data_IF_396143339983
#
_entry.id   IF_396143339983
#
_cell.length_a   1.000
_cell.length_b   1.000
_cell.length_c   1.000
_cell.angle_alpha   90.00
_cell.angle_beta   90.00
_cell.angle_gamma   90.00
#
_symmetry.space_group_name_H-M   'P 1'
#
loop_
_entity.id
_entity.type
_entity.pdbx_description
1 polymer ?
#
# COMPACT_ATOMS: atom_id res chain seq x y z
N UNK A 1 17.12 -1.10 16.71
CA UNK A 1 16.81 -1.69 17.78
C UNK A 1 15.64 -3.08 17.49
N UNK A 2 15.77 -3.94 18.17
CA UNK A 2 15.23 -5.18 17.68
C UNK A 2 13.71 -5.14 18.60
N UNK A 3 12.70 -5.17 17.28
CA UNK A 3 11.06 -4.32 17.30
C UNK A 3 10.05 -5.57 17.38
N UNK A 4 8.93 -5.91 18.25
CA UNK A 4 8.09 -6.60 18.00
C UNK A 4 6.62 -5.81 16.87
N UNK A 5 6.61 -6.57 15.79
CA UNK A 5 5.56 -5.81 14.86
C UNK A 5 4.72 -6.38 14.51
N UNK A 6 3.31 -5.84 15.35
CA UNK A 6 1.56 -6.74 14.82
C UNK A 6 1.56 -6.28 13.42
N UNK A 7 1.52 -7.40 12.50
CA UNK A 7 1.53 -6.69 10.80
C UNK A 7 -0.73 -7.22 10.93
N UNK A 8 -1.05 -6.47 10.28
CA UNK A 8 -2.50 -6.66 9.64
C UNK A 8 -2.77 -6.48 8.58
N UNK A 9 -2.81 -7.87 7.65
CA UNK A 9 -2.84 -7.74 6.09
C UNK A 9 -1.48 -8.40 5.96
N UNK A 10 -1.17 -10.05 5.23
CA UNK A 10 -0.10 -10.12 4.56
C UNK A 10 -0.46 -10.25 2.61
N UNK A 11 -0.79 -9.69 2.65
CA UNK A 11 -1.27 -9.31 0.77
C UNK A 11 0.11 -9.22 0.44
N UNK A 12 -0.64 -8.76 -1.38
CA UNK A 12 0.95 -8.49 -1.72
C UNK A 12 1.68 -7.11 -1.97
N UNK A 13 1.74 -6.29 -0.57
CA UNK A 13 2.30 -5.36 -0.24
C UNK A 13 2.82 -5.64 1.24
N UNK A 14 1.76 -6.35 2.15
CA UNK A 14 2.35 -6.57 3.43
C UNK A 14 3.12 -8.03 3.74
N UNK A 15 3.18 -8.72 2.87
CA UNK A 15 3.71 -10.33 2.84
C UNK A 15 5.74 -9.61 2.82
N UNK A 16 5.90 -8.81 1.96
CA UNK A 16 7.23 -8.22 1.46
C UNK A 16 7.33 -7.40 2.72
N UNK A 17 6.75 -6.65 3.07
CA UNK A 17 6.86 -5.79 4.17
C UNK A 17 7.15 -6.62 5.35
N UNK A 18 6.81 -7.70 5.64
CA UNK A 18 6.90 -8.37 7.06
C UNK A 18 7.86 -9.78 6.74
N UNK A 19 8.29 -9.70 5.54
CA UNK A 19 9.65 -10.73 5.22
C UNK A 19 11.39 -9.48 5.75
N UNK A 20 10.84 -8.65 5.09
CA UNK A 20 12.19 -7.61 4.97
C UNK A 20 12.29 -7.18 6.65
N UNK A 21 11.15 -6.73 7.49
CA UNK A 21 11.68 -7.01 8.95
C UNK A 21 11.91 -7.95 9.29
N UNK A 22 11.64 -9.09 8.92
CA UNK A 22 12.02 -9.96 9.73
C UNK A 22 12.84 -10.36 9.83
N UNK A 23 13.85 -10.42 8.39
CA UNK A 23 15.19 -10.75 7.80
C UNK A 23 16.36 -9.27 8.46
N UNK A 24 15.44 -8.44 8.92
CA UNK A 24 16.46 -7.57 9.94
C UNK A 24 16.41 -7.48 11.24
N UNK A 25 15.97 -8.66 11.74
CA UNK A 25 16.07 -9.83 12.89
C UNK A 25 14.37 -8.88 14.12
N UNK A 26 13.63 -8.07 13.76
CA UNK A 26 12.18 -7.65 14.29
C UNK A 26 11.55 -8.99 14.48
N UNK A 27 10.82 -9.30 15.45
CA UNK A 27 9.51 -10.20 15.85
C UNK A 27 8.43 -9.58 15.32
N UNK A 28 8.26 -10.20 14.05
CA UNK A 28 6.95 -10.02 12.90
C UNK A 28 5.93 -11.00 13.65
N UNK A 29 4.56 -10.17 13.79
CA UNK A 29 3.51 -11.41 13.97
C UNK A 29 2.51 -10.70 12.84
N UNK A 30 2.20 -11.79 11.85
CA UNK A 30 1.34 -11.72 10.44
C UNK A 30 0.21 -12.06 10.80
N UNK A 31 -1.18 -11.20 10.09
CA UNK A 31 -2.43 -11.59 10.73
C UNK A 31 -3.45 -11.71 9.33
N UNK A 32 -3.61 -13.01 8.97
CA UNK A 32 -4.36 -12.70 7.92
C UNK A 32 -4.80 -13.94 7.78
N UNK A 33 -6.34 -13.97 6.95
CA UNK A 33 -7.58 -15.20 7.06
C UNK A 33 -7.33 -16.04 6.75
N UNK A 34 -5.97 -16.56 5.74
CA UNK A 34 -5.76 -17.81 4.83
C UNK A 34 -3.92 -17.43 5.24
N UNK A 35 -3.33 -18.56 5.31
CA UNK A 35 -1.63 -18.34 5.34
C UNK A 35 -1.57 -18.17 3.73
N UNK A 36 -0.70 -17.23 3.69
CA UNK A 36 -0.37 -17.04 2.58
C UNK A 36 0.92 -18.11 1.97
N UNK A 37 0.48 -18.55 0.80
CA UNK A 37 0.52 -20.24 -0.11
C UNK A 37 2.58 -19.83 -0.13
N UNK A 38 3.06 -18.79 -0.19
CA UNK A 38 4.61 -18.52 -0.70
C UNK A 38 5.40 -18.67 0.52
N UNK A 39 4.60 -18.79 1.97
CA UNK A 39 5.51 -18.98 3.28
C UNK A 39 5.32 -20.26 3.77
N UNK A 40 6.49 -21.52 4.34
CA UNK A 40 6.44 -22.46 5.48
C UNK A 40 6.63 -20.90 6.67
N UNK A 41 5.64 -20.78 7.21
CA UNK A 41 5.72 -20.17 9.03
C UNK A 41 6.19 -21.47 9.82
N UNK A 42 7.10 -20.86 10.88
CA UNK A 42 7.58 -21.09 11.73
C UNK A 42 5.65 -21.20 12.94
N UNK A 43 5.18 -22.55 13.08
CA UNK A 43 4.35 -22.58 14.22
C UNK A 43 4.78 -23.08 15.27
N UNK A 44 5.12 -22.32 16.49
CA UNK A 44 5.48 -22.70 17.58
C UNK A 44 5.10 -24.08 18.50
N UNK A 45 3.68 -24.05 17.75
CA UNK A 45 3.18 -25.02 18.43
C UNK A 45 2.97 -26.52 17.92
N UNK A 46 3.86 -26.52 16.68
CA UNK A 46 3.79 -27.77 15.46
C UNK A 46 5.50 -27.89 15.04
N UNK A 47 6.18 -28.40 16.35
CA UNK A 47 7.67 -28.29 15.60
C UNK A 47 8.18 -29.72 15.25
N UNK A 48 6.95 -29.43 13.68
CA UNK A 48 8.16 -30.69 13.08
C UNK A 48 8.30 -30.00 11.85
N UNK A 49 9.48 -29.68 11.65
CA UNK A 49 10.29 -29.11 10.89
C UNK A 49 10.02 -30.45 9.35
N UNK A 50 10.02 -29.46 7.85
CA UNK A 50 10.21 -30.39 7.07
C UNK A 50 11.78 -30.54 6.57
N UNK A 51 12.02 -31.92 6.11
CA UNK A 51 13.26 -31.98 5.85
C UNK A 51 13.31 -31.31 4.21
N UNK A 52 14.64 -29.98 4.33
CA UNK A 52 15.59 -29.74 2.86
C UNK A 52 14.58 -29.07 2.16
N UNK A 53 14.32 -27.52 2.65
CA UNK A 53 14.09 -26.55 1.92
C UNK A 53 14.38 -24.92 2.76
N UNK A 54 15.62 -24.84 2.90
CA UNK A 54 16.24 -23.75 3.71
C UNK A 54 16.02 -22.35 3.24
N UNK A 55 15.00 -22.26 2.00
CA UNK A 55 14.63 -21.06 1.60
C UNK A 55 13.40 -20.42 2.10
N UNK A 56 12.55 -20.91 2.53
CA UNK A 56 11.36 -21.00 3.21
C UNK A 56 11.19 -20.10 4.86
N UNK A 57 12.20 -20.63 5.35
CA UNK A 57 12.30 -19.99 7.09
C UNK A 57 12.25 -18.62 7.06
N UNK A 58 11.99 -18.32 7.70
CA UNK A 58 12.14 -16.57 8.95
C UNK A 58 11.87 -16.59 9.92
N UNK A 59 13.01 -17.39 10.79
CA UNK A 59 12.99 -17.54 12.22
C UNK A 59 11.76 -16.23 12.82
N UNK A 60 11.54 -15.36 13.01
CA UNK A 60 11.34 -13.62 13.47
C UNK A 60 10.09 -13.68 12.16
N UNK A 61 9.49 -14.35 11.58
CA UNK A 61 7.73 -14.17 11.08
C UNK A 61 7.14 -15.35 11.86
N UNK A 62 6.13 -14.95 12.71
CA UNK A 62 5.06 -15.55 13.51
C UNK A 62 4.08 -15.18 12.13
N UNK A 63 2.73 -16.11 12.40
CA UNK A 63 1.76 -15.99 11.59
C UNK A 63 0.17 -16.20 12.56
N UNK A 64 -0.55 -15.59 12.89
CA UNK A 64 -1.95 -15.82 13.14
C UNK A 64 -3.11 -16.55 12.16
N UNK A 65 -3.69 -16.73 12.16
CA UNK A 65 -4.67 -16.93 11.07
C UNK A 65 -6.38 -16.75 11.49
N UNK A 66 -6.33 -15.42 11.57
CA UNK A 66 -7.96 -14.92 11.79
C UNK A 66 -8.47 -13.51 11.17
N UNK A 67 -9.49 -13.40 11.10
CA UNK A 67 -10.07 -12.49 10.95
C UNK A 67 -9.59 -10.98 11.84
N UNK A 68 -9.20 -10.00 10.85
CA UNK A 68 -8.32 -9.11 11.87
C UNK A 68 -9.58 -7.94 12.88
N UNK A 69 -10.82 -8.18 12.45
CA UNK A 69 -12.18 -7.59 12.58
C UNK A 69 -12.83 -8.11 13.89
N UNK A 70 -11.83 -9.75 14.15
CA UNK A 70 -12.36 -10.31 15.18
C UNK A 70 -10.96 -11.33 15.84
N UNK A 71 -9.82 -10.58 15.79
CA UNK A 71 -8.63 -10.82 16.03
C UNK A 71 -8.36 -11.12 17.82
N UNK A 72 -8.45 -11.88 18.80
CA UNK A 72 -8.77 -11.93 20.30
C UNK A 72 -7.44 -11.61 20.65
N UNK A 73 -7.31 -10.77 21.86
CA UNK A 73 -6.28 -10.63 22.63
C UNK A 73 -5.17 -11.93 23.17
N UNK A 74 -6.10 -12.78 23.31
CA UNK A 74 -5.60 -14.27 23.76
C UNK A 74 -5.23 -14.69 22.58
N UNK A 75 -5.15 -14.41 21.32
CA UNK A 75 -3.90 -15.24 20.21
C UNK A 75 -2.97 -14.34 20.44
N UNK A 76 -2.93 -13.05 20.85
CA UNK A 76 -1.52 -12.36 21.05
C UNK A 76 -0.68 -12.80 22.54
N UNK A 77 -1.43 -13.41 23.30
CA UNK A 77 -0.84 -13.45 24.23
C UNK A 77 0.53 -13.64 24.62
N UNK A 78 1.11 -14.20 23.74
CA UNK A 78 2.96 -14.09 24.25
C UNK A 78 3.44 -13.18 23.85
N UNK A 79 2.99 -12.30 22.86
CA UNK A 79 3.67 -10.86 22.68
C UNK A 79 2.92 -9.81 22.94
N UNK A 80 2.17 -9.87 23.49
CA UNK A 80 1.14 -8.49 24.05
C UNK A 80 2.01 -7.50 25.27
N UNK A 81 2.81 -7.93 25.56
CA UNK A 81 4.50 -7.40 26.52
C UNK A 81 5.13 -7.11 25.24
N UNK A 82 5.28 -7.13 24.04
CA UNK A 82 6.39 -6.74 23.79
C UNK A 82 6.22 -5.94 22.03
N UNK A 83 4.87 -6.49 21.69
CA UNK A 83 4.36 -5.50 20.43
C UNK A 83 4.34 -3.91 20.59
N UNK A 84 5.35 -3.57 19.97
CA UNK A 84 5.79 -2.04 19.99
C UNK A 84 5.14 -0.92 18.94
N UNK A 85 4.44 -2.00 18.11
CA UNK A 85 3.92 -0.89 16.60
C UNK A 85 3.12 -2.45 16.04
N UNK A 86 2.19 -1.45 15.55
CA UNK A 86 1.08 -2.09 14.68
C UNK A 86 1.09 -1.49 13.52
N UNK A 87 1.21 -2.30 12.33
CA UNK A 87 0.92 -1.76 10.73
C UNK A 87 0.07 -2.61 10.12
N UNK A 88 -0.97 -1.66 9.56
CA UNK A 88 -2.25 -2.40 8.80
C UNK A 88 -2.02 -1.89 7.29
N UNK A 89 -2.24 -3.05 6.48
CA UNK A 89 -1.96 -2.83 5.52
C UNK A 89 -3.36 -3.82 4.74
N UNK A 90 -4.22 -3.44 4.64
CA UNK A 90 -5.37 -3.84 3.91
C UNK A 90 -6.10 -3.27 2.53
N UNK A 91 -6.72 -4.24 2.24
CA UNK A 91 -7.34 -3.67 0.87
C UNK A 91 -8.92 -4.25 0.61
N UNK A 92 -9.76 -3.77 0.24
CA UNK A 92 -11.21 -4.47 0.48
C UNK A 92 -11.70 -5.69 -0.29
N UNK A 93 -12.10 -6.53 0.19
CA UNK A 93 -12.77 -7.96 -0.68
C UNK A 93 -13.18 -7.68 -1.19
N UNK A 94 -14.21 -6.63 -1.65
CA UNK A 94 -15.30 -6.61 -2.72
C UNK A 94 -15.04 -4.75 -2.99
N UNK A 95 -15.04 -4.15 -3.88
CA UNK A 95 -15.16 -2.33 -4.47
C UNK A 95 -16.26 -1.85 -3.93
N UNK A 96 -18.00 -2.30 -3.66
CA UNK A 96 -18.59 -1.97 -2.68
C UNK A 96 -18.17 -0.97 -1.24
N UNK A 97 -19.02 0.00 -0.81
CA UNK A 97 -19.32 0.77 0.41
C UNK A 97 -18.94 -0.41 1.52
N UNK A 98 -19.72 -1.12 1.32
CA UNK A 98 -19.42 -2.13 2.60
C UNK A 98 -17.90 -2.83 2.40
N UNK A 99 -17.78 -3.34 1.83
CA UNK A 99 -16.31 -4.33 1.79
C UNK A 99 -15.45 -2.88 1.86
N UNK A 100 -15.79 -1.79 1.60
CA UNK A 100 -14.30 -0.49 2.21
C UNK A 100 -14.41 -0.49 4.01
N UNK A 101 -15.80 -0.62 4.47
CA UNK A 101 -16.02 -0.44 6.17
C UNK A 101 -15.56 -1.50 6.41
N UNK A 102 -15.82 -3.04 6.13
CA UNK A 102 -15.29 -3.81 6.36
C UNK A 102 -13.85 -4.01 6.50
N UNK A 103 -12.90 -3.58 5.68
CA UNK A 103 -11.76 -3.87 5.56
C UNK A 103 -11.06 -2.92 6.09
N UNK A 104 -11.37 -1.46 6.00
CA UNK A 104 -10.71 -0.23 6.82
C UNK A 104 -10.80 0.05 7.70
N UNK A 105 -12.33 0.34 8.01
CA UNK A 105 -12.91 0.83 9.33
C UNK A 105 -13.17 0.26 10.57
N UNK A 106 -13.87 -0.94 9.99
CA UNK A 106 -13.40 -1.81 11.25
C UNK A 106 -12.58 -2.62 11.93
N UNK A 107 -12.14 -2.80 11.03
CA UNK A 107 -10.18 -3.28 11.50
C UNK A 107 -9.88 -2.33 11.96
N UNK A 108 -9.74 -0.95 11.75
CA UNK A 108 -9.45 0.29 12.52
C UNK A 108 -10.11 0.12 13.97
N UNK A 109 -11.19 0.07 14.13
CA UNK A 109 -11.96 0.05 15.58
C UNK A 109 -11.29 -1.13 16.33
N UNK A 110 -11.48 -2.00 15.66
CA UNK A 110 -10.97 -3.65 16.27
C UNK A 110 -9.50 -3.27 16.81
N UNK A 111 -8.37 -2.68 15.90
CA UNK A 111 -7.13 -1.64 16.58
C UNK A 111 -7.16 -0.76 17.56
N UNK A 112 -8.13 -0.10 17.62
CA UNK A 112 -7.90 0.54 18.67
C UNK A 112 -8.66 0.11 20.00
N UNK A 113 -9.17 -0.69 19.67
CA UNK A 113 -9.42 -2.06 21.03
C UNK A 113 -8.14 -2.68 21.93
N UNK A 114 -7.91 -2.95 20.73
CA UNK A 114 -6.29 -4.10 20.93
C UNK A 114 -5.43 -3.32 21.60
N UNK A 115 -5.58 -1.89 20.88
CA UNK A 115 -4.26 -1.12 21.49
C UNK A 115 -4.08 -0.72 22.77
N UNK A 116 -5.66 -0.97 23.37
CA UNK A 116 -5.70 -0.58 25.02
C UNK A 116 -4.90 -1.59 26.35
N UNK A 117 -4.79 -2.85 25.12
CA UNK A 117 -4.72 -4.20 25.84
C UNK A 117 -2.80 -4.36 25.50
N UNK A 118 -1.92 -3.28 24.67
CA UNK A 118 -0.71 -3.19 24.60
C UNK A 118 0.33 -2.24 24.92
N UNK A 119 0.70 -2.57 26.16
CA UNK A 119 1.35 -1.43 27.35
C UNK A 119 2.52 -0.77 26.80
N UNK A 120 2.82 -1.62 25.98
CA UNK A 120 4.47 -0.92 24.99
C UNK A 120 4.16 -0.70 23.25
N UNK A 121 3.23 -0.30 22.96
CA UNK A 121 2.94 0.47 21.64
C UNK A 121 2.98 1.87 21.78
N UNK A 122 3.81 1.68 20.70
CA UNK A 122 4.75 3.52 20.28
C UNK A 122 4.25 3.82 19.01
N UNK A 123 3.74 2.94 18.32
CA UNK A 123 3.13 3.48 16.83
C UNK A 123 2.41 2.53 16.07
N UNK A 124 1.41 3.05 15.47
CA UNK A 124 0.56 2.45 14.62
C UNK A 124 0.66 3.04 13.48
N UNK A 125 1.17 2.13 12.43
CA UNK A 125 1.00 2.83 11.07
C UNK A 125 -0.02 1.94 10.16
N UNK A 126 -0.87 3.27 9.26
CA UNK A 126 -1.88 2.50 8.75
C UNK A 126 -1.57 3.18 7.04
N UNK A 127 -1.92 1.74 6.13
CA UNK A 127 -1.86 2.62 4.62
C UNK A 127 -3.05 2.94 3.68
N UNK A 128 -3.15 4.11 3.89
CA UNK A 128 -4.24 4.69 3.62
C UNK A 128 -4.43 4.83 1.66
N UNK A 129 -4.53 6.09 1.18
CA UNK A 129 -5.13 6.21 0.10
C UNK A 129 -4.73 7.91 -0.34
N UNK A 130 -4.48 8.33 -1.46
CA UNK A 130 -4.12 9.85 -1.66
C UNK A 130 -5.72 9.92 -2.42
N UNK A 131 -6.43 9.10 -3.02
CA UNK A 131 -7.81 8.87 -2.71
C UNK A 131 -8.81 9.58 -1.96
N UNK A 132 -8.03 10.04 -0.73
CA UNK A 132 -8.63 10.38 0.15
C UNK A 132 -8.63 12.15 0.08
N UNK A 133 -7.87 12.55 -0.84
CA UNK A 133 -8.36 13.99 -1.31
C UNK A 133 -9.05 14.33 -2.34
N UNK A 134 -10.17 15.25 -2.25
CA UNK A 134 -11.01 15.30 -2.55
C UNK A 134 -11.17 16.61 -4.07
N UNK A 135 -9.86 16.93 -4.29
CA UNK A 135 -9.57 17.95 -5.37
C UNK A 135 -9.57 17.35 -6.49
N UNK A 136 -10.08 17.81 -7.69
CA UNK A 136 -9.80 17.12 -8.99
C UNK A 136 -9.95 18.16 -10.27
N UNK A 137 -9.63 19.10 -10.02
CA UNK A 137 -9.33 20.06 -10.77
C UNK A 137 -7.90 21.10 -11.30
N UNK A 138 -6.90 19.57 -11.21
CA UNK A 138 -5.92 19.66 -11.38
C UNK A 138 -4.90 20.68 -10.10
N UNK A 139 -4.93 20.29 -9.10
CA UNK A 139 -4.09 21.03 -8.32
C UNK A 139 -3.09 20.32 -8.21
N UNK A 140 -2.06 21.37 -7.04
CA UNK A 140 -0.99 20.77 -6.88
C UNK A 140 -1.61 20.18 -5.08
N UNK A 141 -1.41 18.89 -4.63
CA UNK A 141 -1.44 18.39 -3.51
C UNK A 141 0.00 18.20 -2.68
N UNK A 142 0.48 18.96 -1.61
CA UNK A 142 1.51 18.79 -1.10
C UNK A 142 1.02 18.25 0.77
N UNK A 143 1.65 17.73 1.56
CA UNK A 143 1.93 17.81 2.95
C UNK A 143 0.88 18.70 3.57
N UNK A 144 0.92 20.05 3.25
CA UNK A 144 0.22 21.29 3.60
C UNK A 144 -1.15 21.20 3.09
N UNK A 145 -1.46 20.95 2.09
CA UNK A 145 -2.54 20.82 0.96
C UNK A 145 -4.01 20.42 2.53
N UNK A 146 -5.16 21.02 2.34
CA UNK A 146 -6.44 20.59 3.64
C UNK A 146 -6.70 19.62 2.53
N UNK A 147 -7.16 18.62 3.01
CA UNK A 147 -8.08 17.37 2.79
C UNK A 147 -9.62 17.95 2.72
N UNK A 148 -9.85 18.14 1.82
CA UNK A 148 -11.20 18.26 1.19
C UNK A 148 -12.01 17.20 0.97
N UNK A 149 -13.33 17.19 1.40
CA UNK A 149 -13.81 15.68 1.45
C UNK A 149 -14.06 15.00 0.34
N UNK A 150 -14.06 13.69 0.04
CA UNK A 150 -13.27 12.92 -0.39
C UNK A 150 -15.24 12.59 -1.68
N UNK A 151 -15.09 12.84 -3.08
CA UNK A 151 -16.25 12.26 -3.93
C UNK A 151 -17.13 11.47 -3.60
N UNK A 152 -15.91 9.91 -3.81
CA UNK A 152 -15.94 9.31 -3.33
C UNK A 152 -16.53 8.47 -1.76
N UNK A 153 -17.75 7.91 -1.63
CA UNK A 153 -18.19 7.44 -0.66
C UNK A 153 -17.03 6.25 0.05
N UNK A 154 -15.98 5.45 -0.52
CA UNK A 154 -15.41 4.54 -0.36
C UNK A 154 -14.29 5.24 -0.09
N UNK A 155 -13.58 6.07 -0.56
CA UNK A 155 -12.29 6.78 0.15
C UNK A 155 -13.04 7.94 0.86
N UNK A 156 -14.38 8.73 1.23
CA UNK A 156 -14.88 8.77 2.57
C UNK A 156 -14.72 8.13 3.92
N UNK A 157 -14.64 6.55 3.80
CA UNK A 157 -14.20 5.38 4.36
C UNK A 157 -12.86 5.45 5.11
N UNK A 158 -12.00 5.49 3.69
CA UNK A 158 -10.70 5.46 3.99
C UNK A 158 -10.27 7.00 4.94
N UNK A 159 -10.92 7.88 5.13
CA UNK A 159 -10.40 9.34 5.07
C UNK A 159 -11.04 9.32 6.88
N UNK A 160 -12.12 8.29 7.23
CA UNK A 160 -12.74 8.49 8.40
C UNK A 160 -11.55 7.49 9.62
N UNK A 161 -11.51 6.50 8.79
CA UNK A 161 -10.17 5.61 9.43
C UNK A 161 -9.11 6.10 9.59
N UNK A 162 -8.39 7.20 8.64
CA UNK A 162 -7.70 7.97 9.19
C UNK A 162 -7.62 9.42 10.57
N UNK A 163 -9.01 9.71 10.41
CA UNK A 163 -9.21 10.00 11.94
C UNK A 163 -9.94 9.56 12.65
N UNK A 164 -10.39 8.04 12.72
CA UNK A 164 -10.61 7.27 14.24
C UNK A 164 -9.01 7.13 14.42
N UNK A 165 -8.06 6.91 13.84
CA UNK A 165 -6.67 6.38 14.05
C UNK A 165 -6.01 7.79 14.75
N UNK A 166 -6.20 8.62 13.72
CA UNK A 166 -5.24 9.65 14.38
C UNK A 166 -5.57 10.68 16.21
N UNK A 167 -7.35 10.17 15.91
CA UNK A 167 -7.76 10.82 17.18
C UNK A 167 -7.59 9.78 18.30
N UNK A 168 -7.09 9.00 17.89
CA UNK A 168 -7.22 7.31 19.43
C UNK A 168 -5.75 7.37 19.72
N UNK A 169 -4.55 7.52 18.69
CA UNK A 169 -3.51 7.27 18.80
C UNK A 169 -2.56 8.39 19.03
N UNK A 170 -3.11 9.73 18.39
CA UNK A 170 -2.34 10.68 18.63
C UNK A 170 -1.40 10.86 18.25
N UNK A 171 -0.12 11.17 18.13
CA UNK A 171 1.30 11.51 18.10
C UNK A 171 1.90 9.94 17.57
N UNK A 172 1.21 8.75 18.29
CA UNK A 172 1.93 7.47 17.64
C UNK A 172 0.79 6.76 15.93
N UNK A 173 -0.14 7.79 15.96
CA UNK A 173 -0.73 7.58 14.28
C UNK A 173 0.39 7.93 13.27
N UNK A 174 1.02 7.28 12.66
CA UNK A 174 1.08 7.61 11.27
C UNK A 174 0.72 7.19 10.07
N UNK A 175 0.23 8.02 9.04
CA UNK A 175 -0.61 7.31 7.93
C UNK A 175 0.54 7.76 7.01
N UNK A 176 0.40 6.68 6.03
CA UNK A 176 0.99 6.49 4.66
C UNK A 176 -0.39 6.56 3.38
N UNK A 177 -0.02 7.44 2.89
CA UNK A 177 -1.23 7.94 1.63
C UNK A 177 -0.63 7.12 0.11
N UNK A 178 -0.46 5.86 -0.02
CA UNK A 178 -0.05 5.65 -1.59
C UNK A 178 -0.50 6.18 -2.95
N UNK A 179 0.05 6.75 -3.70
CA UNK A 179 -0.37 7.01 -4.93
C UNK A 179 -1.04 5.48 -5.65
N UNK A 180 -1.38 5.77 -7.14
CA UNK A 180 -1.82 4.28 -8.19
C UNK A 180 -0.43 3.64 -8.20
N UNK A 181 -0.65 2.39 -6.87
CA UNK A 181 0.33 1.48 -6.31
C UNK A 181 0.77 0.83 -8.27
N UNK A 182 1.64 0.42 -8.83
CA UNK A 182 2.32 -0.85 -10.16
C UNK A 182 3.39 -1.21 -9.74
N UNK A 183 3.52 -2.07 -10.21
CA UNK A 183 4.52 -3.33 -10.48
C UNK A 183 4.55 -4.75 -10.97
N UNK A 184 5.13 -5.35 -10.97
CA UNK A 184 5.07 -7.13 -11.97
C UNK A 184 4.01 -7.69 -11.89
N UNK A 185 3.32 -7.31 -10.76
CA UNK A 185 2.10 -8.07 -10.66
C UNK A 185 0.86 -6.95 -10.72
N UNK A 186 0.90 -5.87 -11.02
CA UNK A 186 -0.29 -4.94 -11.02
C UNK A 186 -0.02 -4.13 -12.38
N UNK A 187 -0.03 -5.01 -13.59
CA UNK A 187 -0.14 -4.51 -14.93
C UNK A 187 -1.03 -4.05 -15.16
N UNK A 188 -2.23 -2.96 -15.06
CA UNK A 188 -3.16 -2.69 -15.21
C UNK A 188 -3.19 -1.51 -16.59
N UNK A 189 -2.04 -0.58 -16.32
CA UNK A 189 -1.79 0.41 -17.35
C UNK A 189 -1.03 -0.51 -19.24
N UNK A 190 -0.79 -1.29 -18.54
CA UNK A 190 0.09 -1.88 -20.11
C UNK A 190 -0.98 -2.37 -20.37
N UNK A 191 -1.81 -3.63 -19.67
CA UNK A 191 -2.93 -4.21 -20.51
C UNK A 191 -3.81 -3.19 -21.32
N UNK A 192 -4.44 -2.00 -20.19
CA UNK A 192 -5.05 -0.75 -21.19
C UNK A 192 -4.70 -0.35 -22.02
N UNK A 193 -3.12 -0.37 -22.28
CA UNK A 193 -2.29 0.09 -23.63
C UNK A 193 -2.53 -0.65 -24.58
N UNK A 194 -2.46 -1.59 -24.21
CA UNK A 194 -2.68 -3.02 -25.42
C UNK A 194 -4.11 -3.13 -25.80
N UNK A 195 -4.90 -3.06 -24.71
CA UNK A 195 -6.35 -2.70 -25.51
C UNK A 195 -6.37 -1.86 -26.53
N UNK A 196 -6.16 -0.85 -25.71
CA UNK A 196 -7.10 0.66 -26.53
C UNK A 196 -5.58 0.49 -27.87
N UNK A 197 -4.68 -0.10 -28.17
CA UNK A 197 -4.18 -0.13 -29.55
C UNK A 197 -4.67 -1.25 -30.65
N UNK A 198 -5.03 -2.18 -29.67
CA UNK A 198 -6.14 -3.10 -30.54
C UNK A 198 -7.16 -2.78 -30.80
N UNK A 199 -8.29 -1.60 -30.23
CA UNK A 199 -9.57 -1.19 -30.92
C UNK A 199 -9.22 -0.76 -32.38
N UNK A 200 -9.84 -1.06 -33.58
CA UNK A 200 -9.75 -0.11 -34.72
C UNK A 200 -11.40 1.02 -35.02
N UNK A 201 -11.53 1.43 -33.65
CA UNK A 201 -12.60 2.64 -33.65
C UNK A 201 -11.96 3.59 -33.19
N UNK A 202 -11.36 4.74 -34.00
CA UNK A 202 -10.91 5.88 -32.96
C UNK A 202 -11.83 6.75 -32.34
N UNK A 203 -12.88 6.39 -31.98
CA UNK A 203 -14.20 7.55 -31.12
C UNK A 203 -13.66 8.02 -29.61
N UNK A 204 -13.60 8.97 -29.56
CA UNK A 204 -12.83 9.45 -28.45
C UNK A 204 -13.25 8.94 -27.23
N UNK A 205 -14.74 8.39 -27.50
CA UNK A 205 -15.95 7.64 -26.63
C UNK A 205 -15.51 6.78 -25.73
N UNK A 206 -14.14 5.98 -26.58
CA UNK A 206 -13.87 4.74 -25.86
C UNK A 206 -13.14 4.21 -24.81
N UNK A 207 -12.48 5.78 -24.88
CA UNK A 207 -11.10 5.98 -23.70
C UNK A 207 -11.64 6.50 -22.37
N UNK A 208 -10.67 6.62 -21.32
CA UNK A 208 -11.44 6.70 -20.35
C UNK A 208 -10.75 8.35 -20.44
N UNK A 209 -11.51 9.16 -19.38
CA UNK A 209 -11.14 10.65 -19.29
C UNK A 209 -9.47 11.08 -19.19
N UNK A 210 -8.89 11.58 -20.38
CA UNK A 210 -7.20 11.95 -19.72
C UNK A 210 -7.52 12.80 -18.52
N UNK A 211 -6.76 12.45 -17.30
CA UNK A 211 -6.86 12.94 -16.09
C UNK A 211 -5.41 13.37 -15.33
N UNK A 212 -4.97 13.52 -14.58
CA UNK A 212 -3.40 13.66 -13.99
C UNK A 212 -3.78 12.65 -12.98
N UNK A 213 -2.80 12.15 -13.28
CA UNK A 213 -2.59 10.72 -12.53
C UNK A 213 -0.88 10.56 -11.91
N UNK A 214 -0.90 9.83 -10.56
CA UNK A 214 0.44 9.63 -9.72
C UNK A 214 0.75 8.40 -9.19
N UNK A 215 1.77 7.80 -9.37
CA UNK A 215 2.23 6.54 -9.21
C UNK A 215 3.03 5.62 -8.11
N UNK A 216 3.28 5.01 -7.37
CA UNK A 216 4.09 4.49 -6.59
C UNK A 216 4.37 3.18 -7.27
N UNK A 217 5.75 2.75 -7.88
CA UNK A 217 6.45 1.06 -7.55
C UNK A 217 6.27 0.26 -5.99
N UNK A 218 5.43 -0.63 -6.29
CA UNK A 218 4.77 -1.49 -5.27
C UNK A 218 6.55 -1.66 -4.46
N UNK A 219 7.71 -2.03 -5.39
CA UNK A 219 8.66 -1.96 -4.27
C UNK A 219 8.86 -0.96 -3.49
N UNK A 220 8.90 0.15 -4.02
CA UNK A 220 9.47 1.43 -3.33
C UNK A 220 8.44 1.68 -2.38
N UNK A 221 6.92 1.27 -2.06
CA UNK A 221 6.29 1.24 -1.24
C UNK A 221 6.74 0.48 -0.02
N UNK A 222 7.00 -0.63 -0.39
CA UNK A 222 7.59 -1.41 0.67
C UNK A 222 8.77 -1.34 1.22
N UNK A 223 9.60 -0.68 0.42
CA UNK A 223 11.24 0.02 1.27
C UNK A 223 10.76 1.29 1.95
N UNK A 224 9.82 2.01 1.92
CA UNK A 224 8.78 3.43 2.31
C UNK A 224 8.16 2.94 3.68
N UNK A 225 7.32 1.64 3.68
CA UNK A 225 6.80 1.05 5.21
C UNK A 225 7.95 0.31 6.19
N UNK A 226 9.09 -0.12 5.47
CA UNK A 226 10.00 -0.83 6.22
C UNK A 226 10.48 0.74 7.00
N UNK A 227 10.94 1.42 5.88
CA UNK A 227 11.61 2.30 6.61
C UNK A 227 10.96 3.54 7.80
N UNK A 228 9.73 3.76 7.59
CA UNK A 228 8.62 4.00 8.66
C UNK A 228 9.02 3.83 9.56
N UNK A 229 8.56 2.39 9.73
CA UNK A 229 8.59 1.16 10.95
C UNK A 229 9.78 1.51 11.96
N UNK A 230 11.27 1.55 11.38
CA UNK A 230 12.50 1.09 11.61
C UNK A 230 12.89 2.90 12.22
N UNK A 231 12.33 3.95 11.66
CA UNK A 231 12.31 5.10 11.80
C UNK A 231 12.36 5.41 13.50
N UNK A 232 12.96 6.26 14.02
CA UNK A 232 13.19 6.93 15.49
C UNK A 232 12.08 7.63 15.73
N UNK A 233 11.99 8.85 14.45
CA UNK A 233 11.41 9.48 14.41
C UNK A 233 10.78 9.94 12.88
N UNK A 234 9.09 10.13 13.20
CA UNK A 234 8.29 10.19 11.73
C UNK A 234 7.18 11.04 11.82
N UNK A 235 6.93 11.74 10.71
CA UNK A 235 6.33 12.54 10.35
C UNK A 235 4.47 12.16 10.53
N UNK A 236 3.05 12.52 10.63
CA UNK A 236 2.18 12.43 11.07
C UNK A 236 1.58 11.59 9.75
N UNK A 237 2.30 12.29 8.42
CA UNK A 237 1.52 12.01 6.84
C UNK A 237 2.63 11.53 6.06
N UNK A 238 2.80 10.51 5.10
CA UNK A 238 3.38 10.47 4.07
C UNK A 238 2.72 10.32 3.15
N UNK A 239 3.05 11.29 1.82
CA UNK A 239 2.93 11.01 1.13
C UNK A 239 3.18 10.09 -0.20
N UNK A 240 3.01 8.79 -0.05
CA UNK A 240 3.81 8.05 -0.73
C UNK A 240 3.51 7.95 -2.46
N UNK A 241 4.73 9.01 -3.31
CA UNK A 241 3.97 8.85 -4.95
C UNK A 241 5.49 8.96 -5.30
N UNK A 242 5.46 8.63 -6.30
CA UNK A 242 6.73 9.34 -7.05
C UNK A 242 6.90 10.62 -7.67
N UNK A 243 8.00 11.46 -8.37
CA UNK A 243 8.23 12.73 -8.44
C UNK A 243 7.56 13.51 -9.95
N UNK A 244 6.57 12.37 -10.62
CA UNK A 244 6.27 12.62 -11.98
C UNK A 244 4.41 12.31 -11.68
N UNK A 245 4.02 13.49 -11.33
CA UNK A 245 2.62 13.45 -11.47
C UNK A 245 2.72 13.35 -13.38
N UNK A 246 1.27 12.64 -13.88
CA UNK A 246 1.62 12.72 -15.33
C UNK A 246 0.60 12.56 -15.71
N UNK A 247 -0.61 13.14 -16.75
CA UNK A 247 -1.39 12.67 -17.77
C UNK A 247 -1.69 11.41 -18.22
N UNK A 248 -2.91 10.20 -18.06
CA UNK A 248 -3.04 9.67 -18.51
C UNK A 248 -2.82 9.33 -19.52
N UNK A 249 -2.94 9.44 -20.64
CA UNK A 249 -2.68 9.48 -22.25
C UNK A 249 -1.25 9.76 -22.79
N UNK A 250 -0.45 10.19 -21.73
CA UNK A 250 0.73 10.26 -22.02
C UNK A 250 1.54 8.58 -21.79
N UNK A 251 0.74 8.50 -20.36
CA UNK A 251 1.65 7.20 -20.03
C UNK A 251 1.15 6.11 -20.74
N UNK A 252 -0.35 6.33 -21.18
CA UNK A 252 -0.72 4.97 -22.29
C UNK A 252 -0.13 4.90 -23.28
N UNK A 253 -0.06 6.53 -23.93
CA UNK A 253 1.12 6.50 -25.28
C UNK A 253 2.52 5.52 -25.23
N UNK A 254 2.96 5.99 -23.86
CA UNK A 254 4.48 5.81 -23.90
C UNK A 254 4.24 4.20 -23.56
N UNK A 255 3.78 2.98 -23.12
CA UNK A 255 3.85 2.04 -22.51
C UNK A 255 3.31 0.79 -24.20
N UNK A 256 2.26 1.92 -25.05
CA UNK A 256 1.67 1.21 -26.02
C UNK A 256 3.05 1.10 -27.35
N UNK A 257 4.55 1.98 -27.18
CA UNK A 257 4.94 2.44 -27.78
C UNK A 257 6.55 1.51 -27.31
N UNK A 258 5.90 1.29 -25.92
CA UNK A 258 6.96 0.60 -25.74
C UNK A 258 6.90 -1.06 -25.62
N UNK A 259 6.04 -1.30 -26.18
CA UNK A 259 5.24 -2.43 -26.20
C UNK A 259 5.13 -2.97 -28.14
N UNK A 260 6.02 -1.84 -28.87
CA UNK A 260 6.03 -2.31 -30.33
C UNK A 260 4.62 -1.55 -30.57
N UNK A 261 3.48 -1.04 -30.22
CA UNK A 261 2.02 -0.79 -30.73
C UNK A 261 1.35 0.52 -31.08
N UNK A 262 0.87 0.28 -31.97
CA UNK A 262 0.80 1.83 -32.29
C UNK A 262 -0.90 2.37 -31.53
N UNK A 263 0.17 3.27 -30.95
CA UNK A 263 -1.82 4.29 -30.02
C UNK A 263 -0.78 6.00 -30.27
N UNK A 264 -1.75 6.89 -30.15
CA UNK A 264 -2.01 7.89 -30.61
C UNK A 264 -3.36 8.37 -29.72
N UNK A 265 -2.92 8.66 -28.63
CA UNK A 265 -3.92 9.34 -27.52
C UNK A 265 -3.47 10.65 -27.36
N UNK A 266 -4.62 12.01 -27.82
CA UNK A 266 -4.32 13.43 -27.81
C UNK A 266 -3.20 13.88 -26.27
N UNK A 267 -1.95 14.43 -26.37
CA UNK A 267 -1.32 14.74 -25.06
C UNK A 267 -1.71 16.51 -24.65
N UNK A 268 -3.11 16.53 -24.77
CA UNK A 268 -3.57 17.86 -24.06
C UNK A 268 -3.49 17.79 -22.32
N UNK A 269 -2.85 18.98 -22.13
CA UNK A 269 -3.12 18.71 -20.30
C UNK A 269 -4.49 18.75 -19.56
N UNK A 270 -4.82 17.72 -18.78
CA UNK A 270 -5.92 17.47 -18.30
C UNK A 270 -6.58 18.45 -17.30
N UNK A 271 -7.93 18.99 -17.01
CA UNK A 271 -8.52 19.39 -16.68
C UNK A 271 -9.03 19.02 -15.50
N UNK A 272 -8.85 17.53 -15.16
CA UNK A 272 -9.29 16.86 -13.92
C UNK A 272 -7.95 15.90 -13.12
N UNK A 273 -8.01 15.42 -12.09
CA UNK A 273 -7.28 14.94 -11.39
C UNK A 273 -6.39 16.13 -10.48
N UNK A 274 -5.81 15.19 -10.01
CA UNK A 274 -4.34 15.88 -9.18
C UNK A 274 -3.25 15.75 -9.08
N UNK A 275 -2.51 16.59 -9.13
CA UNK A 275 -1.23 16.44 -9.14
C UNK A 275 -0.26 16.55 -7.87
N UNK A 276 0.53 15.57 -6.87
CA UNK A 276 0.98 14.98 -5.65
C UNK A 276 2.29 15.49 -5.64
N UNK A 277 2.63 16.01 -4.60
CA UNK A 277 4.05 15.99 -4.71
C UNK A 277 4.35 15.76 -3.55
N UNK A 278 5.44 14.64 -3.12
CA UNK A 278 5.45 13.97 -1.78
C UNK A 278 6.10 14.53 -0.97
N UNK A 279 6.48 14.53 -0.04
CA UNK A 279 7.38 14.89 1.27
C UNK A 279 8.37 13.64 1.72
N UNK A 280 8.66 12.78 0.83
CA UNK A 280 9.93 11.55 0.87
C UNK A 280 11.11 12.43 0.74
N UNK A 281 12.02 11.74 1.44
CA UNK A 281 13.71 12.23 1.70
C UNK A 281 13.66 11.22 -0.01
N UNK A 282 14.74 11.96 -0.82
CA UNK A 282 14.98 11.88 -2.15
C UNK A 282 15.46 10.51 -2.40
N UNK A 283 15.97 9.69 -1.16
CA UNK A 283 16.84 8.73 -1.36
C UNK A 283 15.90 7.67 -0.98
N UNK A 284 14.72 7.92 -0.96
CA UNK A 284 13.50 6.69 -0.42
C UNK A 284 12.84 5.77 -1.96
N UNK A 285 12.98 6.54 -3.14
CA UNK A 285 12.92 5.98 -4.07
C UNK A 285 13.73 5.40 -5.15
N UNK A 286 13.52 4.23 -5.36
CA UNK A 286 14.47 3.76 -6.40
C UNK A 286 14.09 3.91 -8.13
N UNK A 287 12.51 4.16 -7.55
CA UNK A 287 11.88 4.64 -9.20
C UNK A 287 11.66 6.07 -8.69
N UNK A 288 12.66 7.12 -9.12
CA UNK A 288 12.09 8.30 -9.00
C UNK A 288 10.23 8.99 -9.84
N UNK A 289 11.12 8.44 -10.75
CA UNK A 289 9.54 8.48 -11.73
C UNK A 289 9.04 7.54 -12.17
N UNK A 290 7.75 7.26 -12.50
CA UNK A 290 6.85 6.24 -13.68
C UNK A 290 7.91 5.47 -14.92
N UNK A 291 8.20 6.36 -15.67
CA UNK A 291 9.58 5.98 -16.50
C UNK A 291 10.68 5.03 -16.15
N UNK A 292 10.82 5.31 -15.11
CA UNK A 292 12.20 4.27 -14.66
C UNK A 292 11.72 3.09 -13.74
N UNK A 293 10.50 3.04 -13.34
CA UNK A 293 9.90 2.05 -13.12
C UNK A 293 8.57 0.89 -13.84
N UNK A 294 8.45 1.63 -14.58
CA UNK A 294 7.70 0.82 -16.40
C UNK A 294 9.00 0.24 -17.06
N UNK A 295 10.36 0.64 -17.29
CA UNK A 295 11.38 0.21 -17.72
C UNK A 295 11.87 -1.23 -17.15
N UNK A 296 12.60 -0.81 -16.20
CA UNK A 296 12.35 -1.95 -15.10
C UNK A 296 11.13 -3.39 -15.38
N UNK A 297 9.94 -2.62 -15.03
CA UNK A 297 8.88 -3.94 -15.50
C UNK A 297 8.95 -4.29 -17.06
N UNK A 298 9.13 -3.93 -17.73
CA UNK A 298 8.79 -4.06 -19.10
C UNK A 298 10.38 -4.88 -19.53
N UNK A 299 11.88 -4.84 -18.84
CA UNK A 299 12.59 -5.86 -19.05
C UNK A 299 12.77 -6.64 -18.55
N UNK A 300 11.41 -7.04 -17.19
CA UNK A 300 11.62 -8.29 -16.87
C UNK A 300 10.47 -9.05 -17.37
N UNK A 301 10.15 -8.83 -18.32
CA UNK A 301 8.90 -9.29 -18.57
C UNK A 301 9.46 -10.25 -19.90
N UNK A 302 10.52 -9.05 -21.00
CA UNK A 302 11.51 -9.59 -22.10
C UNK A 302 12.21 -11.14 -22.13
N UNK A 303 12.29 -10.94 -20.70
CA UNK A 303 13.33 -12.21 -20.39
C UNK A 303 12.39 -13.46 -20.12
#
# INVERSE_FOLDING_TARGET
MMQTILMIGLGKIGLPVAKQLAAQGHCVIGVSRSTPTDLAFCNPMTAKLPPDNDHLYQENLHFVASDARALAIAQLSQWTSQISQICIIVSPDTLSLQGYRDSYYAIAEHVVRLGDHLPNLKRVVFISSTGVYGQNAGEIIDIDTPVFAPASATSQVILQTEQLLQQHFEDKSVIIRPSGIYGQSRLRLLTMAKQFAAQSTNMASDYPSNTWTNRIMDTDLVSIIVTVINAGETVPVYLATDNAPVPLYTVLNYLATAQGLSLSLPCMEPTTGKRIINNLPATWLNYPDWQSGYQHILSSLGD
#
